data_IF_342964983464
#
_entry.id   IF_342964983464
#
_cell.length_a   1.000
_cell.length_b   1.000
_cell.length_c   1.000
_cell.angle_alpha   90.00
_cell.angle_beta   90.00
_cell.angle_gamma   90.00
#
_symmetry.space_group_name_H-M   'P 1'
#
loop_
_entity.id
_entity.type
_entity.pdbx_description
1 polymer ?
#
# COMPACT_ATOMS: atom_id res chain seq x y z
N UNK A 1 -31.94 -10.82 35.79
CA UNK A 1 -30.99 -10.27 35.59
C UNK A 1 -30.67 -11.19 34.32
N UNK A 2 -30.17 -9.62 33.13
CA UNK A 2 -30.62 -10.28 31.70
C UNK A 2 -29.11 -9.99 31.28
N UNK A 3 -28.76 -11.47 30.75
CA UNK A 3 -27.17 -11.73 29.86
C UNK A 3 -27.50 -11.92 28.45
N UNK A 4 -27.51 -11.00 27.95
CA UNK A 4 -27.66 -10.51 26.49
C UNK A 4 -26.38 -11.10 25.46
N UNK A 5 -26.49 -12.08 24.83
CA UNK A 5 -26.38 -13.08 24.07
C UNK A 5 -25.73 -12.73 22.49
N UNK A 6 -24.64 -12.34 22.33
CA UNK A 6 -23.75 -11.40 21.47
C UNK A 6 -23.23 -12.60 20.40
N UNK A 7 -23.68 -13.83 20.15
CA UNK A 7 -22.94 -14.74 19.50
C UNK A 7 -24.13 -15.70 18.47
N UNK A 8 -24.10 -15.05 17.11
CA UNK A 8 -25.00 -15.37 16.32
C UNK A 8 -25.72 -14.41 15.25
N UNK A 9 -24.45 -14.44 14.08
CA UNK A 9 -24.46 -13.52 13.15
C UNK A 9 -23.34 -14.11 11.92
N UNK A 10 -21.99 -13.82 12.62
CA UNK A 10 -20.68 -14.26 11.87
C UNK A 10 -21.14 -15.98 11.29
N UNK A 11 -21.10 -16.97 11.88
CA UNK A 11 -21.29 -18.42 11.38
C UNK A 11 -21.76 -18.23 9.73
N UNK A 12 -23.39 -17.54 9.23
CA UNK A 12 -24.10 -17.50 8.35
C UNK A 12 -23.04 -16.41 6.52
N UNK A 13 -22.67 -15.18 7.46
CA UNK A 13 -22.29 -14.70 6.31
C UNK A 13 -20.92 -15.23 5.94
N UNK A 14 -20.01 -15.61 6.95
CA UNK A 14 -19.07 -16.55 6.27
C UNK A 14 -19.03 -18.00 5.65
N UNK A 15 -20.04 -18.78 5.87
CA UNK A 15 -20.58 -20.10 5.19
C UNK A 15 -20.64 -19.62 3.75
N UNK A 16 -21.37 -18.07 3.51
CA UNK A 16 -22.04 -18.03 2.42
C UNK A 16 -20.53 -17.25 0.86
N UNK A 17 -19.77 -16.72 1.94
CA UNK A 17 -18.48 -16.37 1.66
C UNK A 17 -17.67 -17.34 1.15
N UNK A 18 -17.47 -18.54 1.67
CA UNK A 18 -16.58 -19.45 1.30
C UNK A 18 -17.11 -20.07 0.01
N UNK A 19 -18.92 -20.44 0.18
CA UNK A 19 -19.56 -20.93 -0.97
C UNK A 19 -19.28 -20.38 -2.02
N UNK A 20 -19.48 -18.95 -2.09
CA UNK A 20 -19.32 -18.16 -3.11
C UNK A 20 -17.85 -18.27 -3.86
N UNK A 21 -16.70 -18.08 -3.23
CA UNK A 21 -15.34 -18.18 -3.57
C UNK A 21 -15.02 -19.74 -3.99
N UNK A 22 -15.68 -20.67 -3.79
CA UNK A 22 -15.66 -21.94 -4.41
C UNK A 22 -16.20 -21.85 -5.92
N UNK A 23 -17.38 -21.28 -5.93
CA UNK A 23 -17.38 -20.96 -7.55
C UNK A 23 -17.06 -20.00 -8.46
N UNK A 24 -15.89 -19.14 -7.90
CA UNK A 24 -15.28 -18.79 -8.74
C UNK A 24 -13.95 -19.17 -9.79
N UNK A 25 -13.85 -18.30 -11.41
CA UNK A 25 -12.73 -19.25 -11.56
C UNK A 25 -10.83 -18.79 -10.98
N UNK A 26 -10.51 -19.48 -11.41
CA UNK A 26 -8.90 -19.35 -10.84
C UNK A 26 -8.60 -17.29 -10.54
N UNK A 27 -8.86 -17.38 -12.33
CA UNK A 27 -8.36 -15.10 -11.94
C UNK A 27 -9.69 -14.76 -11.16
N UNK A 28 -10.42 -14.84 -11.00
CA UNK A 28 -11.24 -14.33 -10.24
C UNK A 28 -11.25 -14.47 -8.82
N UNK A 29 -10.79 -15.95 -8.18
CA UNK A 29 -10.17 -16.44 -6.89
C UNK A 29 -9.29 -15.43 -6.58
N UNK A 30 -8.04 -15.57 -7.50
CA UNK A 30 -7.14 -14.30 -7.33
C UNK A 30 -7.03 -12.80 -7.16
N UNK A 31 -8.29 -12.48 -7.99
CA UNK A 31 -8.50 -11.07 -8.00
C UNK A 31 -9.09 -10.91 -6.47
N UNK A 32 -10.03 -11.60 -5.98
CA UNK A 32 -10.04 -11.87 -5.26
C UNK A 32 -9.68 -11.57 -3.54
N UNK A 33 -9.15 -12.43 -3.83
CA UNK A 33 -7.78 -12.81 -2.89
C UNK A 33 -6.51 -11.68 -2.49
N UNK A 34 -6.03 -10.90 -3.69
CA UNK A 34 -5.89 -9.81 -3.47
C UNK A 34 -6.52 -8.55 -2.68
N UNK A 35 -8.00 -8.36 -3.17
CA UNK A 35 -8.84 -7.50 -2.79
C UNK A 35 -8.64 -7.69 -1.08
N UNK A 36 -8.61 -8.92 -1.04
CA UNK A 36 -8.98 -9.36 0.58
C UNK A 36 -7.22 -8.78 1.44
N UNK A 37 -6.53 -8.92 0.75
CA UNK A 37 -5.27 -8.99 1.24
C UNK A 37 -5.13 -7.37 1.12
N UNK A 38 -5.36 -6.81 0.48
CA UNK A 38 -5.56 -4.97 0.42
C UNK A 38 -6.10 -4.36 1.78
N UNK A 39 -6.81 -5.11 1.79
CA UNK A 39 -8.46 -4.82 3.42
C UNK A 39 -7.76 -5.41 4.16
N UNK A 40 -6.85 -6.62 4.54
CA UNK A 40 -6.18 -6.87 5.91
C UNK A 40 -5.02 -6.12 5.97
N UNK A 41 -4.29 -5.32 4.61
CA UNK A 41 -3.25 -4.69 5.19
C UNK A 41 -3.57 -3.11 5.43
N UNK A 42 -4.86 -2.83 5.22
CA UNK A 42 -5.94 -1.47 5.71
C UNK A 42 -5.65 -1.35 7.11
N UNK A 43 -5.83 -2.38 7.97
CA UNK A 43 -6.04 -2.16 9.05
C UNK A 43 -4.95 -2.40 9.89
N UNK A 44 -3.67 -3.22 9.34
CA UNK A 44 -2.52 -3.60 10.16
C UNK A 44 -1.49 -2.31 9.77
N UNK A 45 -1.99 -1.14 8.87
CA UNK A 45 -1.32 0.54 8.18
C UNK A 45 -0.91 0.75 10.26
N UNK A 46 0.12 1.22 10.49
CA UNK A 46 0.25 2.02 11.72
C UNK A 46 0.27 3.46 11.15
N UNK A 47 0.74 3.98 10.10
CA UNK A 47 0.20 5.19 9.24
C UNK A 47 -0.76 5.41 8.44
N UNK A 48 -1.49 6.63 8.21
CA UNK A 48 -2.38 6.58 7.78
C UNK A 48 -1.87 7.80 6.66
N UNK A 49 -2.63 7.23 5.31
CA UNK A 49 -1.60 7.38 4.20
C UNK A 49 -1.79 8.17 3.32
N UNK A 50 -1.64 9.09 2.71
CA UNK A 50 -1.84 10.88 2.10
C UNK A 50 -2.24 10.60 0.48
N UNK A 51 -3.31 10.63 -0.22
CA UNK A 51 -3.07 10.61 -1.55
C UNK A 51 -2.73 11.98 -1.80
N UNK A 52 -1.99 12.23 -2.85
CA UNK A 52 -1.20 12.60 -3.45
C UNK A 52 -0.61 12.36 -5.36
N UNK A 53 -0.17 13.34 -6.36
CA UNK A 53 0.78 13.28 -7.11
C UNK A 53 1.76 13.76 -7.13
N UNK A 54 3.00 12.86 -7.26
CA UNK A 54 3.91 13.65 -7.35
C UNK A 54 5.02 12.71 -8.21
N UNK A 55 5.90 13.39 -8.83
CA UNK A 55 7.13 12.45 -9.04
C UNK A 55 7.83 12.23 -8.81
N UNK A 56 8.43 10.93 -8.91
CA UNK A 56 9.82 10.44 -8.08
C UNK A 56 10.05 9.55 -8.86
N UNK A 57 12.00 9.86 -8.89
CA UNK A 57 12.68 9.22 -9.46
C UNK A 57 13.05 7.95 -8.44
N UNK A 58 13.55 7.02 -9.05
CA UNK A 58 13.39 5.63 -8.57
C UNK A 58 14.41 4.90 -9.05
N UNK A 59 15.13 4.29 -8.04
CA UNK A 59 16.51 2.53 -8.87
C UNK A 59 15.60 1.15 -8.27
N UNK A 60 15.73 0.54 -9.44
CA UNK A 60 15.41 -0.88 -9.00
C UNK A 60 16.19 -1.40 -10.36
N UNK A 61 16.96 -2.30 -9.15
CA UNK A 61 17.30 -3.64 -10.80
C UNK A 61 18.54 -2.99 -11.06
N UNK A 62 19.41 -1.68 -10.78
CA UNK A 62 20.50 -0.92 -11.51
C UNK A 62 19.52 -0.19 -12.58
N UNK A 63 18.55 0.13 -12.67
CA UNK A 63 17.60 0.95 -13.71
C UNK A 63 17.11 2.36 -12.92
N UNK A 64 17.15 3.60 -13.16
CA UNK A 64 16.68 4.69 -12.86
C UNK A 64 14.88 4.55 -13.94
N UNK A 65 13.87 4.98 -13.00
CA UNK A 65 12.37 5.37 -13.62
C UNK A 65 12.36 6.96 -13.33
N UNK A 66 11.84 7.32 -14.00
CA UNK A 66 10.94 8.51 -13.51
C UNK A 66 9.14 8.41 -13.44
N UNK A 67 8.40 8.45 -12.14
CA UNK A 67 7.10 7.90 -12.29
C UNK A 67 6.46 8.30 -10.97
N UNK A 68 5.30 7.91 -10.87
CA UNK A 68 3.94 8.60 -9.97
C UNK A 68 4.00 8.31 -8.82
N UNK A 69 4.27 8.83 -7.39
CA UNK A 69 3.54 8.85 -6.32
C UNK A 69 1.85 9.13 -6.13
N UNK A 70 1.11 7.81 -5.81
CA UNK A 70 0.01 8.31 -5.81
C UNK A 70 -0.46 8.20 -4.27
N UNK A 71 0.26 7.89 -3.15
CA UNK A 71 0.46 8.35 -1.72
C UNK A 71 1.10 7.88 -1.32
N UNK A 72 1.24 8.19 -0.31
CA UNK A 72 2.25 8.40 0.67
C UNK A 72 2.37 8.21 2.50
N UNK A 73 3.14 7.96 3.18
CA UNK A 73 3.08 7.45 4.77
C UNK A 73 4.22 7.92 5.10
N UNK A 74 4.69 8.60 6.45
CA UNK A 74 6.12 8.38 6.55
C UNK A 74 6.60 6.32 7.08
N UNK A 75 5.77 5.58 6.82
CA UNK A 75 6.36 4.41 6.65
C UNK A 75 6.38 3.77 5.11
N UNK A 76 5.58 4.40 4.10
CA UNK A 76 6.18 4.04 2.65
C UNK A 76 5.02 4.85 1.80
N UNK A 77 4.99 4.43 0.64
CA UNK A 77 4.75 5.17 -0.31
C UNK A 77 4.38 3.95 -1.46
N UNK A 78 3.31 4.34 -2.30
CA UNK A 78 2.63 3.87 -3.94
C UNK A 78 3.07 4.39 -5.05
N UNK A 79 3.82 3.79 -6.16
CA UNK A 79 4.01 4.64 -7.38
C UNK A 79 3.23 3.68 -7.83
N UNK A 80 2.57 4.49 -8.97
CA UNK A 80 2.25 3.61 -10.53
C UNK A 80 2.68 3.90 -11.20
N UNK A 81 3.07 2.08 -11.80
CA UNK A 81 4.21 1.97 -12.61
C UNK A 81 3.14 0.93 -13.41
N UNK A 82 3.55 0.26 -14.41
CA UNK A 82 3.75 -0.64 -14.98
C UNK A 82 5.11 -1.79 -15.16
N UNK A 83 5.87 -0.91 -14.73
CA UNK A 83 7.15 -1.76 -14.95
C UNK A 83 7.12 -2.84 -13.47
N UNK A 84 7.89 -3.94 -14.00
CA UNK A 84 8.14 -5.33 -13.14
C UNK A 84 9.11 -4.78 -11.96
N UNK A 85 8.84 -4.84 -10.74
CA UNK A 85 9.83 -4.65 -9.74
C UNK A 85 9.45 -5.73 -8.96
N UNK A 86 10.25 -6.84 -8.61
CA UNK A 86 10.00 -7.75 -7.77
C UNK A 86 9.73 -7.64 -6.20
N UNK A 87 8.81 -8.56 -5.40
CA UNK A 87 9.25 -8.01 -4.36
C UNK A 87 10.22 -8.65 -3.45
N UNK A 88 10.51 -8.05 -2.41
CA UNK A 88 11.73 -7.95 -0.97
C UNK A 88 12.72 -6.80 -1.92
N UNK A 89 12.50 -6.27 -3.29
CA UNK A 89 13.97 -5.56 -3.78
C UNK A 89 14.23 -4.15 -3.29
N UNK A 90 15.28 -3.80 -2.95
CA UNK A 90 15.78 -2.82 -2.32
C UNK A 90 15.61 -1.58 -3.09
N UNK A 91 14.72 -0.26 -3.45
CA UNK A 91 14.65 0.75 -3.80
C UNK A 91 15.35 2.10 -3.24
N UNK A 92 15.85 2.66 -4.08
CA UNK A 92 15.93 4.26 -3.71
C UNK A 92 15.18 5.10 -4.11
N UNK A 93 14.75 6.06 -3.62
CA UNK A 93 13.59 6.71 -4.06
C UNK A 93 14.37 8.18 -3.70
N UNK A 94 13.76 9.77 -4.47
CA UNK A 94 13.68 10.70 -4.46
C UNK A 94 12.63 11.53 -4.69
N UNK A 95 11.52 12.27 -4.36
CA UNK A 95 10.58 13.20 -4.71
C UNK A 95 10.95 14.48 -3.83
N UNK A 96 10.08 15.33 -5.00
CA UNK A 96 10.02 16.83 -3.85
C UNK A 96 8.24 16.71 -2.95
N UNK A 97 8.20 17.47 -2.16
CA UNK A 97 6.64 17.41 -1.54
C UNK A 97 6.19 18.92 -2.49
N UNK A 98 4.83 18.85 -2.54
CA UNK A 98 4.16 20.23 -3.20
C UNK A 98 4.73 21.76 -3.01
N UNK A 99 4.55 22.36 -1.47
CA UNK A 99 4.81 23.24 -0.91
C UNK A 99 6.29 23.05 -0.78
N UNK A 100 6.97 22.25 -0.68
CA UNK A 100 8.38 22.53 0.22
C UNK A 100 9.37 21.54 -1.36
N UNK A 101 9.84 22.42 -2.44
CA UNK A 101 10.48 21.50 -3.35
C UNK A 101 12.13 20.71 -2.97
N UNK A 102 12.58 21.00 -1.51
CA UNK A 102 13.20 20.08 -1.27
C UNK A 102 13.29 18.65 -1.42
N UNK A 103 14.22 17.95 -2.24
CA UNK A 103 14.23 17.12 -2.17
C UNK A 103 14.18 15.62 -1.04
N UNK A 104 13.18 14.98 -1.04
CA UNK A 104 13.37 13.88 -0.31
C UNK A 104 14.17 12.83 -0.79
N UNK A 105 15.55 12.33 -0.31
CA UNK A 105 15.68 10.78 -0.52
C UNK A 105 15.41 10.09 0.65
N UNK A 106 14.83 8.54 -0.37
CA UNK A 106 14.23 7.45 1.38
C UNK A 106 15.01 6.29 0.51
N UNK A 107 15.13 5.09 1.06
CA UNK A 107 15.58 3.50 1.23
C UNK A 107 14.33 3.12 1.59
N UNK A 108 14.17 2.15 0.74
CA UNK A 108 12.57 1.43 0.65
C UNK A 108 13.20 -0.50 0.16
N UNK A 109 11.88 -0.83 0.50
CA UNK A 109 12.02 -2.30 -0.31
C UNK A 109 10.36 -2.30 -0.64
N UNK A 110 10.37 -3.25 -2.03
CA UNK A 110 8.83 -3.54 -2.64
C UNK A 110 7.97 -4.33 -1.50
N UNK A 111 7.29 -3.92 -1.24
CA UNK A 111 6.29 -4.33 0.42
C UNK A 111 5.35 -4.92 -1.01
N UNK A 112 4.81 -4.84 -1.79
CA UNK A 112 3.75 -4.82 -2.93
C UNK A 112 3.82 -4.99 -4.07
N UNK A 113 3.43 -5.71 -5.10
CA UNK A 113 3.66 -5.58 -6.48
C UNK A 113 1.68 -5.83 -6.82
N UNK A 114 1.24 -5.44 -7.74
CA UNK A 114 0.20 -4.93 -8.48
C UNK A 114 0.17 -5.21 -10.01
N UNK A 115 -0.68 -4.83 -10.55
CA UNK A 115 -0.88 -4.67 -12.08
C UNK A 115 -0.38 -3.20 -12.65
N UNK A 116 -0.80 -2.04 -11.53
CA UNK A 116 -0.56 -0.97 -11.87
C UNK A 116 0.08 -0.25 -11.16
N UNK A 117 1.14 -1.10 -10.44
CA UNK A 117 2.06 -0.14 -9.69
C UNK A 117 2.72 -1.08 -8.41
N UNK A 118 3.30 -0.62 -7.37
CA UNK A 118 3.92 -1.09 -6.94
C UNK A 118 4.00 -0.31 -4.99
N UNK A 119 3.66 -1.11 -3.91
CA UNK A 119 3.94 -0.30 -2.67
C UNK A 119 5.63 -0.81 -2.42
N UNK A 120 5.80 0.14 -1.95
CA UNK A 120 7.32 0.29 -1.46
C UNK A 120 7.33 0.65 0.51
N UNK A 121 7.95 0.06 0.91
CA UNK A 121 8.12 0.19 2.76
C UNK A 121 9.20 0.74 3.09
N UNK A 122 9.62 1.92 3.43
CA UNK A 122 10.43 2.41 3.82
C UNK A 122 11.35 1.28 4.57
N UNK A 123 13.12 1.85 5.07
CA UNK A 123 13.26 0.92 5.84
C UNK A 123 13.66 1.52 7.34
N UNK A 124 13.45 3.02 7.34
CA UNK A 124 12.52 3.58 8.74
C UNK A 124 11.79 4.52 8.38
N UNK A 125 11.49 4.28 9.50
CA UNK A 125 9.68 5.08 9.20
C UNK A 125 10.68 6.87 9.46
N UNK A 126 9.97 7.73 8.62
CA UNK A 126 10.15 9.03 8.75
C UNK A 126 9.15 9.99 9.04
N UNK A 127 9.44 10.16 10.56
CA UNK A 127 8.57 11.01 11.86
C UNK A 127 8.46 12.69 10.94
N UNK A 128 9.97 13.16 10.22
CA UNK A 128 10.02 14.49 9.82
C UNK A 128 8.70 14.21 8.67
N UNK A 129 8.84 13.79 7.46
CA UNK A 129 8.18 12.91 6.32
C UNK A 129 6.64 12.89 6.43
N UNK A 130 6.13 12.48 8.11
CA UNK A 130 5.11 12.30 8.59
C UNK A 130 4.68 13.79 9.09
N UNK A 131 5.09 14.58 9.86
CA UNK A 131 5.03 15.73 10.33
C UNK A 131 4.59 16.36 9.16
N UNK A 132 5.38 16.37 7.92
CA UNK A 132 5.24 17.71 6.70
C UNK A 132 4.11 17.18 6.09
N UNK A 133 4.05 15.73 5.57
CA UNK A 133 2.48 14.95 5.46
C UNK A 133 0.90 15.32 5.88
N UNK A 134 1.46 16.22 7.39
CA UNK A 134 0.25 16.29 8.31
C UNK A 134 -0.19 17.75 7.83
N UNK A 135 0.78 18.37 8.03
CA UNK A 135 1.15 19.92 7.54
C UNK A 135 0.30 20.75 6.09
N UNK A 136 0.19 19.46 5.40
CA UNK A 136 -0.35 19.53 4.25
C UNK A 136 -2.00 19.25 4.10
N UNK A 137 -2.85 20.27 4.39
CA UNK A 137 -4.28 20.61 4.16
C UNK A 137 -4.93 20.38 2.36
#
# INVERSE_FOLDING_TARGET
MAVSNKQSNESGVTARLIELIGNLTESQQQALLNMLRDWHNLERRKHARKSCVMSADYACQGRAYNEYIKDISGGGLFIETARPCFLGREITLTFCLPENQKPVKLKGKVAWTGTNGIGVQFESENEQLESMLKSFS
#
